data_IF_992586784841
#
_entry.id   IF_992586784841
#
_cell.length_a   1.000
_cell.length_b   1.000
_cell.length_c   1.000
_cell.angle_alpha   90.00
_cell.angle_beta   90.00
_cell.angle_gamma   90.00
#
_symmetry.space_group_name_H-M   'P 1'
#
loop_
_entity.id
_entity.type
_entity.pdbx_description
1 polymer ?
#
# COMPACT_ATOMS: atom_id res chain seq x y z
N UNK A 1 -15.84 12.50 -10.58
CA UNK A 1 -15.90 12.80 -9.34
C UNK A 1 -15.04 13.48 -8.16
N UNK A 2 -15.22 14.77 -7.77
CA UNK A 2 -14.45 15.99 -7.97
C UNK A 2 -13.96 15.74 -6.25
N UNK A 3 -12.68 14.63 -6.08
CA UNK A 3 -12.15 15.04 -4.39
C UNK A 3 -11.22 15.92 -4.08
N UNK A 4 -12.56 17.17 -3.73
CA UNK A 4 -11.61 18.23 -3.44
C UNK A 4 -10.73 17.96 -1.86
N UNK A 5 -9.55 17.55 -2.10
CA UNK A 5 -8.37 17.17 -1.35
C UNK A 5 -8.60 18.78 -0.19
N UNK A 6 -8.37 18.56 0.63
CA UNK A 6 -8.15 19.59 1.33
C UNK A 6 -6.25 20.46 1.41
N UNK A 7 -5.93 21.36 0.56
CA UNK A 7 -4.25 21.38 0.36
C UNK A 7 -3.64 21.04 1.81
N UNK A 8 -2.14 20.53 1.84
CA UNK A 8 -1.26 20.32 2.72
C UNK A 8 -1.01 21.78 3.11
N UNK A 9 -0.87 22.45 4.58
CA UNK A 9 -0.01 23.83 4.86
C UNK A 9 1.56 23.45 4.41
N UNK A 10 2.01 24.53 3.65
CA UNK A 10 3.54 24.76 3.42
C UNK A 10 4.10 24.10 4.62
N UNK A 11 3.99 25.04 5.58
CA UNK A 11 4.96 24.85 6.80
C UNK A 11 4.67 23.39 7.32
N UNK A 12 3.91 22.76 6.90
CA UNK A 12 3.74 20.95 7.39
C UNK A 12 4.38 20.16 5.97
N UNK A 13 4.34 21.00 4.98
CA UNK A 13 5.02 19.78 3.68
C UNK A 13 6.55 19.87 4.03
N UNK A 14 7.11 21.34 4.40
CA UNK A 14 8.41 21.21 4.99
C UNK A 14 9.07 20.52 6.02
N UNK A 15 7.97 20.22 6.86
CA UNK A 15 8.57 19.50 8.38
C UNK A 15 7.68 17.71 8.10
N UNK A 16 7.35 17.62 6.81
CA UNK A 16 6.92 15.96 7.24
C UNK A 16 8.10 15.23 6.14
N UNK A 17 9.27 15.51 6.99
CA UNK A 17 10.31 14.30 6.58
C UNK A 17 9.43 12.75 5.87
N UNK A 18 9.65 11.95 5.22
CA UNK A 18 9.18 10.92 5.02
C UNK A 18 8.86 10.04 6.10
N UNK A 19 7.78 9.68 7.13
CA UNK A 19 7.70 8.60 7.55
C UNK A 19 7.03 9.67 9.20
N UNK A 20 7.16 10.61 9.12
CA UNK A 20 7.32 11.50 10.42
C UNK A 20 5.74 12.05 10.47
N UNK A 21 4.92 12.28 12.09
CA UNK A 21 3.97 12.68 11.70
C UNK A 21 3.79 14.23 13.06
N UNK A 22 3.30 15.16 12.40
CA UNK A 22 3.60 17.03 12.80
C UNK A 22 1.93 16.83 13.25
N UNK A 23 1.79 17.69 14.37
CA UNK A 23 0.88 18.33 15.15
C UNK A 23 0.85 20.15 14.04
N UNK A 24 -0.31 20.13 13.97
CA UNK A 24 -0.22 21.53 13.34
C UNK A 24 -1.80 22.35 13.31
N UNK A 25 -2.25 23.30 14.30
CA UNK A 25 -3.93 23.66 14.40
C UNK A 25 -4.44 22.83 15.06
N UNK A 26 -3.91 22.28 15.50
CA UNK A 26 -4.81 20.98 16.46
C UNK A 26 -5.37 19.54 15.61
N UNK A 27 -4.58 19.33 14.37
CA UNK A 27 -4.28 18.57 13.66
C UNK A 27 -3.07 17.57 13.66
N UNK A 28 -3.48 15.88 13.40
CA UNK A 28 -1.76 15.43 13.17
C UNK A 28 -2.06 15.45 11.74
N UNK A 29 -0.58 15.20 11.00
CA UNK A 29 -0.58 15.22 9.67
C UNK A 29 0.37 13.92 9.84
N UNK A 30 0.16 13.19 8.42
CA UNK A 30 1.15 12.14 8.02
C UNK A 30 1.11 11.94 7.01
N UNK A 31 2.82 11.73 6.16
CA UNK A 31 2.92 11.63 5.01
C UNK A 31 3.77 10.82 4.66
N UNK A 32 3.59 9.80 3.71
CA UNK A 32 3.81 8.40 3.51
C UNK A 32 4.01 8.04 1.97
N UNK A 33 4.83 7.90 1.49
CA UNK A 33 5.48 7.62 -0.06
C UNK A 33 5.74 6.35 -0.12
N UNK A 34 5.25 5.90 -1.61
CA UNK A 34 5.48 4.68 -2.07
C UNK A 34 5.62 4.48 -3.63
N UNK A 35 6.03 3.67 -4.04
CA UNK A 35 6.32 3.09 -5.18
C UNK A 35 4.96 2.22 -5.23
N UNK A 36 4.33 3.12 -6.71
CA UNK A 36 3.08 2.32 -7.28
C UNK A 36 3.43 0.94 -8.07
N UNK A 37 2.93 -0.11 -7.66
CA UNK A 37 3.05 -1.60 -8.00
C UNK A 37 1.55 -2.01 -8.09
N UNK A 38 0.89 -1.89 -9.33
CA UNK A 38 -0.54 -2.50 -10.02
C UNK A 38 -1.46 -0.99 -9.75
N UNK A 39 -2.83 -1.13 -9.23
CA UNK A 39 -3.57 0.11 -9.09
C UNK A 39 -3.11 1.16 -8.23
N UNK A 40 -3.35 2.54 -8.95
CA UNK A 40 -3.38 3.13 -8.07
C UNK A 40 -3.73 3.15 -6.94
N UNK A 41 -5.56 3.51 -7.02
CA UNK A 41 -6.46 3.14 -5.52
C UNK A 41 -5.97 2.12 -4.42
N UNK A 42 -5.22 0.72 -4.83
CA UNK A 42 -5.15 0.11 -3.89
C UNK A 42 -3.45 0.39 -3.48
N UNK A 43 -3.10 1.07 -3.47
CA UNK A 43 -1.31 2.24 -3.52
C UNK A 43 -1.89 2.95 -2.47
N UNK A 44 -2.97 3.57 -3.10
CA UNK A 44 -3.40 4.73 -2.21
C UNK A 44 -4.35 4.07 -0.79
N UNK A 45 -4.97 3.63 -0.96
CA UNK A 45 -5.13 2.67 0.05
C UNK A 45 -4.56 2.13 0.84
N UNK A 46 -3.48 1.38 0.55
CA UNK A 46 -2.66 0.83 1.24
C UNK A 46 -1.56 2.38 2.07
N UNK A 47 -1.00 3.47 1.33
CA UNK A 47 -0.58 4.50 2.12
C UNK A 47 -1.24 4.98 3.50
N UNK A 48 -2.86 5.54 2.89
CA UNK A 48 -3.53 5.92 3.89
C UNK A 48 -3.46 5.45 4.56
N UNK A 49 -3.83 3.67 5.09
CA UNK A 49 -3.64 3.19 5.96
C UNK A 49 -2.62 3.02 6.87
N UNK A 50 -1.35 3.07 6.36
CA UNK A 50 0.05 3.27 6.76
C UNK A 50 0.02 4.66 7.58
N UNK A 51 -0.16 6.06 7.35
CA UNK A 51 -0.69 6.96 7.22
C UNK A 51 -1.55 6.97 8.77
N UNK A 52 -2.78 6.90 8.59
CA UNK A 52 -3.89 6.67 9.85
C UNK A 52 -3.30 6.05 10.73
N UNK A 53 -1.96 5.02 10.57
CA UNK A 53 -1.41 3.47 11.55
C UNK A 53 -0.65 4.83 12.49
N UNK A 54 0.67 5.67 11.63
CA UNK A 54 1.74 6.74 11.91
C UNK A 54 0.34 7.35 12.99
N UNK A 55 -0.14 8.43 12.47
CA UNK A 55 -1.16 8.75 13.33
C UNK A 55 -1.24 8.71 14.69
N UNK A 56 -2.26 7.49 14.62
CA UNK A 56 -3.11 6.14 15.21
C UNK A 56 -1.98 5.97 16.68
N UNK A 57 -0.65 5.78 16.54
CA UNK A 57 0.48 5.37 17.54
C UNK A 57 0.91 6.59 17.90
N UNK A 58 0.92 8.07 17.65
CA UNK A 58 1.34 9.11 18.01
C UNK A 58 0.30 9.91 18.96
N UNK A 59 -1.39 9.77 18.17
CA UNK A 59 -1.94 10.13 19.32
C UNK A 59 -2.30 9.24 20.50
N UNK A 60 -1.67 7.77 20.21
CA UNK A 60 -1.83 6.94 21.47
C UNK A 60 -0.36 7.41 22.80
N UNK A 61 0.77 7.96 21.90
CA UNK A 61 1.94 8.14 22.86
C UNK A 61 3.00 6.64 22.58
N UNK A 62 2.34 6.05 21.60
CA UNK A 62 3.21 4.72 21.58
C UNK A 62 3.66 4.43 20.87
N UNK A 63 4.97 3.15 20.33
CA UNK A 63 5.79 3.51 19.29
C UNK A 63 5.27 2.06 18.43
N UNK A 64 5.50 1.40 17.58
CA UNK A 64 5.44 1.02 17.03
C UNK A 64 6.58 -0.85 16.94
N UNK A 65 5.89 -1.05 17.63
CA UNK A 65 6.58 -2.52 17.90
C UNK A 65 6.35 -4.06 16.82
N UNK A 66 7.02 -4.47 16.36
CA UNK A 66 6.98 -5.88 15.47
C UNK A 66 5.78 -7.04 16.33
N UNK A 67 4.81 -7.51 16.00
CA UNK A 67 4.11 -8.39 16.49
C UNK A 67 2.85 -8.29 17.73
N UNK A 68 3.05 -6.82 17.77
CA UNK A 68 1.62 -5.96 17.87
C UNK A 68 1.29 -5.20 17.33
N UNK A 69 0.02 -5.55 17.67
CA UNK A 69 -1.11 -4.38 16.90
C UNK A 69 -1.90 -3.44 17.85
N UNK A 70 -2.04 -1.90 17.41
CA UNK A 70 -2.68 -0.99 18.24
C UNK A 70 -4.21 -1.24 17.65
N UNK A 71 -5.00 -1.37 18.53
CA UNK A 71 -6.47 -0.80 18.53
C UNK A 71 -6.79 0.27 18.99
N UNK A 72 -7.60 0.99 18.54
CA UNK A 72 -7.67 2.63 18.13
C UNK A 72 -9.02 2.91 17.77
N UNK A 73 -9.86 4.02 18.55
CA UNK A 73 -11.08 4.36 17.99
C UNK A 73 -10.93 5.77 17.64
N UNK A 74 -10.11 6.23 16.58
CA UNK A 74 -10.06 7.89 16.20
C UNK A 74 -10.92 7.88 14.97
N UNK A 75 -11.94 9.45 15.12
CA UNK A 75 -12.29 9.38 14.41
C UNK A 75 -12.13 10.74 13.79
N UNK A 76 -12.79 10.99 12.66
CA UNK A 76 -12.18 12.51 11.76
C UNK A 76 -10.91 12.28 10.78
N UNK A 77 -10.63 10.89 10.17
CA UNK A 77 -9.39 10.60 9.94
C UNK A 77 -9.60 10.92 7.84
N UNK A 78 -9.29 12.43 7.44
CA UNK A 78 -9.68 12.57 6.21
C UNK A 78 -8.21 12.96 5.41
N UNK A 79 -8.38 12.77 4.07
CA UNK A 79 -7.20 12.64 3.14
C UNK A 79 -7.01 14.00 2.82
N UNK A 80 -5.72 14.30 3.02
CA UNK A 80 -5.37 15.69 2.82
C UNK A 80 -4.58 15.86 0.82
N UNK A 81 -3.78 15.55 1.24
CA UNK A 81 -3.18 15.02 -0.17
C UNK A 81 -3.26 13.67 -0.89
N UNK A 82 -2.98 13.69 -1.86
CA UNK A 82 -2.88 12.11 -2.74
C UNK A 82 -1.90 12.86 -4.34
N UNK A 83 -0.40 12.70 -4.20
CA UNK A 83 0.43 13.20 -5.42
C UNK A 83 1.16 12.18 -5.84
N UNK A 84 1.11 11.63 -7.23
CA UNK A 84 1.79 10.98 -8.32
C UNK A 84 3.03 11.76 -8.48
N UNK A 85 4.19 11.26 -8.54
CA UNK A 85 5.14 11.91 -9.03
C UNK A 85 6.17 10.73 -9.82
N UNK A 86 5.68 10.62 -11.22
CA UNK A 86 6.79 9.17 -11.81
C UNK A 86 6.12 7.89 -10.92
N UNK A 87 6.64 7.36 -10.67
CA UNK A 87 5.87 6.02 -10.17
C UNK A 87 5.98 6.17 -8.40
N UNK A 88 6.03 7.46 -8.36
CA UNK A 88 5.69 7.23 -6.44
C UNK A 88 4.55 7.88 -6.10
N UNK A 89 3.66 7.05 -5.62
CA UNK A 89 2.54 8.20 -4.60
C UNK A 89 3.05 8.48 -3.51
N UNK A 90 2.29 9.95 -3.34
CA UNK A 90 2.75 10.73 -2.05
C UNK A 90 1.35 10.51 -1.36
N UNK A 91 0.92 9.97 -0.18
CA UNK A 91 -0.23 10.59 0.10
C UNK A 91 -0.63 10.91 1.65
N UNK A 92 -0.97 12.16 2.09
CA UNK A 92 -0.97 12.28 3.74
C UNK A 92 -2.01 11.91 4.01
N UNK A 93 -2.02 12.16 4.66
CA UNK A 93 -3.53 11.83 6.15
C UNK A 93 -3.70 13.24 7.64
N UNK A 94 -4.97 13.34 7.57
CA UNK A 94 -5.10 14.46 8.94
C UNK A 94 -6.14 13.88 9.77
N UNK A 95 -6.04 13.83 11.47
CA UNK A 95 -7.18 13.49 11.90
C UNK A 95 -6.90 14.44 13.17
N UNK A 96 -8.03 15.33 13.80
CA UNK A 96 -7.86 15.79 14.72
C UNK A 96 -6.83 15.26 16.17
N UNK A 97 -5.95 16.47 16.42
CA UNK A 97 -6.21 15.74 17.99
C UNK A 97 -6.65 15.37 19.20
N UNK A 98 -6.61 14.87 19.27
CA UNK A 98 -7.81 13.92 20.31
C UNK A 98 -7.06 13.00 21.15
N UNK A 99 -7.59 12.26 22.82
CA UNK A 99 -6.92 11.20 23.23
C UNK A 99 -8.25 10.17 22.81
N UNK A 100 -7.82 9.06 22.02
CA UNK A 100 -8.21 7.73 22.31
C UNK A 100 -8.12 6.96 23.13
N UNK A 101 -8.85 5.71 22.81
CA UNK A 101 -8.93 4.87 24.06
C UNK A 101 -8.07 3.33 22.89
N UNK A 102 -6.73 3.64 23.73
CA UNK A 102 -5.66 2.42 22.79
C UNK A 102 -5.69 1.44 23.64
N UNK A 103 -5.47 0.02 22.74
CA UNK A 103 -5.50 -1.04 23.34
C UNK A 103 -4.15 -2.08 21.82
N UNK A 104 -3.12 -2.33 22.70
CA UNK A 104 -1.95 -3.03 22.35
C UNK A 104 -2.39 -4.58 22.40
N UNK A 105 -2.60 -5.07 20.99
CA UNK A 105 -2.66 -6.89 21.51
C UNK A 105 -1.79 -7.08 20.66
N UNK A 106 -1.35 -8.50 21.59
CA UNK A 106 -0.54 -8.84 20.95
C UNK A 106 -0.68 -10.11 19.80
N UNK A 107 -0.47 -10.45 18.38
CA UNK A 107 -0.69 -11.06 17.37
C UNK A 107 0.33 -12.63 17.83
N UNK A 108 -0.81 -13.70 17.73
CA UNK A 108 -0.38 -14.44 17.78
C UNK A 108 0.90 -14.76 16.68
N UNK A 109 1.56 -15.97 16.67
CA UNK A 109 3.23 -16.12 16.08
C UNK A 109 2.13 -16.70 14.95
N UNK A 110 1.74 -16.50 13.62
CA UNK A 110 1.64 -16.70 12.47
C UNK A 110 1.39 -18.28 12.41
N UNK A 111 0.76 -19.38 12.09
CA UNK A 111 0.62 -20.88 11.64
C UNK A 111 1.94 -20.87 10.43
N UNK A 112 2.80 -21.90 10.56
CA UNK A 112 3.87 -21.98 9.85
C UNK A 112 3.11 -22.39 8.44
N UNK A 113 3.55 -21.65 7.26
CA UNK A 113 2.56 -21.99 6.12
C UNK A 113 3.01 -23.41 6.17
N UNK A 114 2.35 -23.99 5.15
CA UNK A 114 2.31 -25.59 5.10
C UNK A 114 3.33 -25.23 3.53
N UNK A 115 4.25 -25.81 3.70
CA UNK A 115 4.83 -25.41 2.16
C UNK A 115 4.44 -26.19 1.21
N UNK A 116 3.60 -25.30 0.00
CA UNK A 116 2.76 -25.52 -0.95
C UNK A 116 4.17 -26.37 -1.69
N UNK A 117 3.67 -27.94 -1.85
CA UNK A 117 4.58 -27.99 -3.43
C UNK A 117 4.82 -27.42 -4.57
N UNK A 118 6.48 -27.04 -4.50
CA UNK A 118 6.88 -25.88 -5.71
C UNK A 118 6.35 -26.69 -6.92
N UNK A 119 5.27 -26.18 -8.05
CA UNK A 119 5.22 -26.47 -9.15
C UNK A 119 6.54 -26.71 -9.78
N UNK A 120 6.36 -28.43 -10.18
CA UNK A 120 7.95 -28.85 -10.95
C UNK A 120 8.23 -27.63 -12.50
N UNK A 121 9.28 -27.10 -11.89
CA UNK A 121 10.09 -26.34 -12.78
C UNK A 121 10.18 -26.51 -13.88
N UNK A 122 9.49 -26.30 -15.33
CA UNK A 122 9.07 -26.60 -16.36
C UNK A 122 10.68 -27.09 -17.36
N UNK A 123 11.12 -28.29 -17.74
CA UNK A 123 12.62 -28.63 -17.81
C UNK A 123 12.58 -28.42 -18.82
N UNK A 124 13.21 -27.28 -19.83
CA UNK A 124 13.48 -27.20 -20.84
C UNK A 124 15.12 -27.77 -21.00
N UNK A 125 14.73 -29.20 -21.58
CA UNK A 125 16.05 -29.81 -22.27
C UNK A 125 15.28 -30.88 -23.23
N UNK A 126 15.96 -30.10 -24.78
CA UNK A 126 16.14 -31.21 -25.96
C UNK A 126 16.61 -30.31 -26.58
N UNK A 127 17.88 -30.15 -27.28
CA UNK A 127 18.04 -29.74 -28.78
C UNK A 127 19.52 -30.94 -29.51
N UNK A 128 19.22 -31.55 -30.36
CA UNK A 128 19.03 -31.15 -31.58
C UNK A 128 18.63 -32.24 -32.46
N UNK A 129 17.67 -32.49 -33.39
CA UNK A 129 17.33 -33.64 -34.70
C UNK A 129 16.20 -33.55 -35.48
N UNK A 130 16.88 -32.64 -36.04
CA UNK A 130 15.87 -32.45 -37.94
C UNK A 130 16.41 -33.70 -38.71
N UNK A 131 15.85 -34.25 -39.65
CA UNK A 131 14.50 -33.22 -39.83
C UNK A 131 13.09 -34.67 -40.02
N UNK A 132 11.92 -34.49 -39.82
CA UNK A 132 11.22 -35.74 -40.04
C UNK A 132 9.55 -34.78 -40.37
N UNK A 133 9.07 -34.44 -41.23
CA UNK A 133 7.63 -34.88 -42.08
C UNK A 133 6.72 -34.66 -40.90
N UNK A 134 6.26 -33.74 -40.78
CA UNK A 134 4.39 -33.51 -41.15
C UNK A 134 3.58 -32.54 -40.74
N UNK A 135 2.95 -31.88 -41.99
CA UNK A 135 2.30 -31.04 -42.31
C UNK A 135 1.38 -29.82 -40.67
N UNK A 136 2.03 -28.56 -41.35
CA UNK A 136 1.55 -28.01 -40.60
C UNK A 136 0.12 -27.71 -41.14
N UNK A 137 -0.96 -28.05 -40.78
CA UNK A 137 -2.00 -27.13 -41.08
C UNK A 137 -2.52 -25.84 -40.63
N UNK A 138 -2.48 -24.99 -41.46
CA UNK A 138 -2.96 -23.42 -40.94
C UNK A 138 -4.41 -23.28 -41.17
N UNK A 139 -4.86 -22.92 -39.99
CA UNK A 139 -6.32 -22.81 -39.93
C UNK A 139 -6.57 -21.29 -40.41
N UNK A 140 -7.08 -20.63 -41.49
CA UNK A 140 -7.30 -19.42 -41.41
C UNK A 140 -8.57 -18.94 -40.90
N UNK A 141 -8.38 -18.11 -39.83
CA UNK A 141 -10.36 -17.19 -39.17
C UNK A 141 -10.07 -16.64 -40.73
N UNK A 142 -11.31 -16.53 -41.59
CA UNK A 142 -12.25 -15.97 -42.39
C UNK A 142 -12.83 -15.79 -41.77
N UNK A 143 -13.83 -15.44 -41.89
CA UNK A 143 -15.15 -14.93 -42.63
C UNK A 143 -16.14 -14.40 -41.33
N UNK A 144 -17.28 -13.61 -41.58
CA UNK A 144 -17.40 -12.58 -43.05
C UNK A 144 -18.16 -11.06 -41.61
N UNK A 145 -18.14 -10.03 -42.63
CA UNK A 145 -19.23 -8.84 -42.65
C UNK A 145 -20.53 -8.51 -41.48
#
# INVERSE_FOLDING_TARGET
MNSSYAQVPHAIKEKLTLGGVVLHEGNYYATVTGTVRGTREAVESMLSTKAMRAISYKLCGLEQVAGRRLETKITGFSMTSSELVGKELSVTMSAPAQKPSCQLIVLPPLPPIPSAPVPPLPSNTSAPTSPGSSDITIRNFGNEY
#
